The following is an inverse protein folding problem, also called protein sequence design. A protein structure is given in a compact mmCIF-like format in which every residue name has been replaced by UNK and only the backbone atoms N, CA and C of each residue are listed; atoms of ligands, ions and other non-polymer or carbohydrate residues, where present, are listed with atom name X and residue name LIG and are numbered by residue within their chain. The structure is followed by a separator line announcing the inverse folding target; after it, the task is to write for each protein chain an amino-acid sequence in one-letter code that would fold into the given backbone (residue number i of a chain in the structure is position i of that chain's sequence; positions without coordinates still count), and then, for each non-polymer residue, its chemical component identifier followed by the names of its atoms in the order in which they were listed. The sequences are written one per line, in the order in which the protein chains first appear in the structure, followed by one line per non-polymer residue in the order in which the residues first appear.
data_IF_368588477200
#
_entry.id   IF_368588477200
#
_cell.length_a   1.000
_cell.length_b   1.000
_cell.length_c   1.000
_cell.angle_alpha   90.00
_cell.angle_beta   90.00
_cell.angle_gamma   90.00
#
_symmetry.space_group_name_H-M   'P 1'
#
loop_
_entity.id
_entity.type
_entity.pdbx_description
1 polymer ?
#
# COMPACT_ATOMS: atom_id res chain seq x y z
N UNK A 1 -3.90 -2.16 -8.77
CA UNK A 1 -3.18 -1.56 -7.39
C UNK A 1 -4.50 -1.41 -5.96
N UNK A 2 -4.12 -2.15 -5.45
CA UNK A 2 -5.23 -1.53 -4.06
C UNK A 2 -4.24 -1.07 -2.91
N UNK A 3 -5.16 0.37 -2.38
CA UNK A 3 -4.26 1.29 -1.05
C UNK A 3 -5.23 0.99 -0.11
N UNK A 4 -5.43 0.55 1.07
CA UNK A 4 -5.97 0.37 2.47
C UNK A 4 -5.18 1.05 2.93
N UNK A 5 -6.15 2.29 3.80
CA UNK A 5 -5.89 2.96 4.41
C UNK A 5 -6.29 3.06 6.33
N UNK A 6 -5.21 2.83 6.56
CA UNK A 6 -5.90 2.62 8.01
C UNK A 6 -4.89 3.92 9.63
N UNK A 7 -5.72 3.47 10.83
CA UNK A 7 -5.25 4.34 11.73
C UNK A 7 -5.99 5.89 11.87
N UNK A 8 -4.57 6.34 12.56
CA UNK A 8 -5.03 7.97 12.56
C UNK A 8 -4.91 8.57 11.25
N UNK A 9 -6.16 9.10 11.08
CA UNK A 9 -5.84 10.32 10.09
C UNK A 9 -5.13 11.82 10.14
N UNK A 10 -5.21 11.56 11.63
CA UNK A 10 -4.57 13.57 12.28
C UNK A 10 -3.00 12.83 12.32
N UNK A 11 -2.61 11.52 12.26
CA UNK A 11 -1.27 11.10 12.39
C UNK A 11 -0.71 11.51 11.41
N UNK A 12 1.39 11.25 11.51
CA UNK A 12 1.60 11.42 10.15
C UNK A 12 1.62 10.05 9.19
N UNK A 13 1.60 10.46 8.03
CA UNK A 13 1.58 9.54 7.01
C UNK A 13 2.60 8.77 6.68
N UNK A 14 2.15 7.41 7.04
CA UNK A 14 3.20 5.85 6.64
C UNK A 14 2.71 5.59 5.43
N UNK A 15 3.28 5.20 4.34
CA UNK A 15 3.23 4.41 3.52
C UNK A 15 3.84 2.78 3.58
N UNK A 16 3.65 1.68 3.65
CA UNK A 16 3.93 0.84 3.68
C UNK A 16 3.83 -0.27 2.01
N UNK A 17 4.87 -0.66 1.78
CA UNK A 17 5.34 -0.97 0.02
C UNK A 17 5.53 -2.89 0.61
N UNK A 18 4.89 -3.62 -0.05
CA UNK A 18 5.62 -4.99 0.14
C UNK A 18 6.27 -5.56 -0.94
N UNK A 19 7.36 -6.56 -0.48
CA UNK A 19 7.95 -7.04 -1.72
C UNK A 19 7.44 -8.08 -2.50
N UNK A 20 8.40 -8.72 -3.66
CA UNK A 20 8.29 -9.03 -4.48
C UNK A 20 6.79 -10.76 -4.15
N UNK A 21 6.36 -10.93 -4.62
CA UNK A 21 5.13 -11.58 -4.59
C UNK A 21 4.75 -11.66 -3.02
N UNK A 22 4.39 -10.63 -2.73
CA UNK A 22 3.88 -10.23 -1.31
C UNK A 22 2.59 -9.53 -1.96
N UNK A 23 1.75 -8.91 -0.89
CA UNK A 23 0.80 -7.66 -0.96
C UNK A 23 0.32 -7.32 0.55
N UNK A 24 -0.46 -5.95 0.41
CA UNK A 24 -0.19 -5.43 1.88
C UNK A 24 -0.28 -6.55 2.90
N UNK A 25 -1.08 -7.52 2.97
CA UNK A 25 -1.12 -8.39 4.47
C UNK A 25 -0.30 -8.93 4.99
N UNK A 26 1.11 -8.83 3.86
CA UNK A 26 2.22 -9.00 4.68
C UNK A 26 2.47 -8.33 6.25
N UNK A 27 1.92 -7.21 5.95
CA UNK A 27 1.88 -6.10 7.35
C UNK A 27 0.87 -6.27 8.76
N UNK A 28 0.04 -7.37 7.97
CA UNK A 28 -1.13 -6.68 8.78
C UNK A 28 -0.72 -7.49 10.12
N UNK A 29 0.09 -7.93 10.79
CA UNK A 29 0.24 -8.01 11.79
C UNK A 29 1.17 -6.57 12.63
N UNK A 30 1.79 -6.18 11.62
CA UNK A 30 2.23 -5.08 11.92
C UNK A 30 1.29 -3.37 11.52
N UNK A 31 0.25 -3.48 11.05
CA UNK A 31 -0.58 -2.52 11.14
C UNK A 31 -1.08 -2.16 12.43
N UNK A 32 -2.22 -2.83 13.24
CA UNK A 32 -2.33 -2.76 14.82
C UNK A 32 -1.34 -1.47 15.56
N UNK A 33 -0.13 -1.86 15.83
CA UNK A 33 1.19 -1.41 16.07
C UNK A 33 1.26 0.33 16.05
N UNK A 34 1.16 0.33 14.50
CA UNK A 34 0.99 1.54 14.01
C UNK A 34 0.34 2.44 13.62
N UNK A 35 -1.35 1.75 13.40
CA UNK A 35 -2.41 2.87 13.73
C UNK A 35 -2.93 3.71 14.78
N UNK A 36 -1.88 3.29 15.77
CA UNK A 36 -2.60 4.28 16.97
C UNK A 36 -2.11 5.86 17.09
N UNK A 37 -0.68 6.04 15.71
CA UNK A 37 0.61 6.84 15.88
C UNK A 37 0.33 7.21 14.84
N UNK A 38 -0.01 6.45 13.20
CA UNK A 38 0.17 6.87 11.50
C UNK A 38 -1.33 6.62 10.97
N UNK A 39 -1.31 7.83 9.98
CA UNK A 39 -1.91 7.48 9.36
C UNK A 39 -1.35 6.26 8.21
N UNK A 40 -1.67 4.94 8.06
CA UNK A 40 -1.10 4.13 7.47
C UNK A 40 -1.89 4.02 5.79
N UNK A 41 -1.42 3.70 4.80
CA UNK A 41 -0.97 3.45 3.68
C UNK A 41 -0.68 2.16 2.99
N UNK A 42 -1.47 0.96 3.26
CA UNK A 42 -1.39 0.05 3.13
C UNK A 42 -0.93 -0.20 1.17
N UNK A 43 -0.13 -0.73 0.42
CA UNK A 43 -0.18 -0.60 -0.67
C UNK A 43 -0.33 -2.56 -1.23
N UNK A 44 -1.07 -3.35 -2.36
CA UNK A 44 -0.80 -4.02 -3.10
C UNK A 44 -0.43 -3.48 -4.44
N UNK A 45 0.73 -4.16 -4.73
CA UNK A 45 0.48 -3.24 -6.14
C UNK A 45 0.01 -4.38 -7.40
N UNK A 46 -0.08 -3.82 -8.55
CA UNK A 46 -0.85 -4.53 -9.72
C UNK A 46 -0.45 -6.21 -9.60
N UNK A 47 -1.18 -6.70 -10.00
CA UNK A 47 -0.79 -8.33 -9.86
C UNK A 47 -1.11 -8.94 -8.49
N UNK A 48 -0.72 -7.94 -7.51
CA UNK A 48 -0.41 -8.55 -6.33
C UNK A 48 -2.26 -8.46 -5.41
N UNK A 49 -3.11 -7.62 -6.04
CA UNK A 49 -3.87 -7.30 -5.18
C UNK A 49 -5.21 -7.90 -5.01
N UNK A 50 -5.33 -9.63 -5.59
CA UNK A 50 -5.90 -9.70 -5.25
C UNK A 50 -7.40 -9.96 -5.78
N UNK A 51 -7.21 -9.34 -7.40
CA UNK A 51 -8.39 -8.87 -8.02
C UNK A 51 -8.27 -9.79 -9.45
N UNK A 52 -7.00 -10.20 -9.65
CA UNK A 52 -7.27 -10.70 -10.35
C UNK A 52 -7.52 -10.15 -11.99
N UNK A 53 -7.67 -8.41 -12.01
CA UNK A 53 -7.89 -7.80 -12.56
C UNK A 53 -7.02 -7.01 -13.16
N UNK A 54 -5.64 -6.63 -12.22
CA UNK A 54 -4.39 -6.11 -12.75
C UNK A 54 -3.38 -6.67 -12.90
N UNK A 55 -2.30 -6.69 -14.08
CA UNK A 55 -0.93 -7.26 -13.98
C UNK A 55 -0.05 -6.29 -13.61
N UNK A 56 1.01 -6.88 -12.70
CA UNK A 56 1.98 -6.12 -12.80
C UNK A 56 3.24 -5.98 -14.27
N UNK A 57 3.55 -5.40 -13.92
CA UNK A 57 4.36 -4.66 -15.54
C UNK A 57 5.73 -4.51 -15.33
N UNK A 58 6.12 -3.22 -14.41
CA UNK A 58 7.33 -2.70 -14.50
C UNK A 58 7.06 -2.17 -12.97
N UNK A 59 8.63 -2.03 -12.34
CA UNK A 59 8.74 -1.26 -10.81
C UNK A 59 8.28 0.20 -11.14
N UNK A 60 9.05 0.72 -12.15
CA UNK A 60 8.74 2.26 -12.73
C UNK A 60 7.04 2.17 -12.81
N UNK A 61 6.14 1.37 -13.29
CA UNK A 61 5.38 1.77 -13.64
C UNK A 61 4.33 1.31 -12.65
N UNK A 62 4.68 0.98 -11.71
CA UNK A 62 4.16 0.86 -10.15
C UNK A 62 4.65 2.23 -9.34
N UNK A 63 5.71 2.52 -9.58
CA UNK A 63 5.72 4.03 -8.93
C UNK A 63 5.13 5.31 -9.83
N UNK A 64 5.53 5.28 -10.90
CA UNK A 64 4.28 6.65 -11.39
C UNK A 64 3.10 6.25 -10.85
N UNK A 65 2.03 5.26 -10.63
CA UNK A 65 1.03 5.28 -10.04
C UNK A 65 0.62 5.40 -8.65
N UNK A 66 1.96 4.89 -8.15
CA UNK A 66 1.96 5.76 -6.37
C UNK A 66 2.31 6.92 -6.60
N UNK A 67 2.84 7.79 -7.12
CA UNK A 67 3.27 8.71 -7.48
C UNK A 67 2.07 9.96 -7.84
N UNK A 68 1.26 9.33 -8.93
CA UNK A 68 -0.10 9.67 -9.37
C UNK A 68 -0.96 9.84 -7.85
N UNK A 69 -1.18 8.62 -7.17
CA UNK A 69 -1.96 8.48 -6.22
C UNK A 69 -1.53 9.60 -5.06
N UNK A 70 -0.10 9.92 -4.75
CA UNK A 70 0.29 10.69 -3.67
C UNK A 70 0.03 11.95 -4.26
N UNK A 71 -0.05 12.83 -5.01
CA UNK A 71 -0.37 14.10 -5.46
C UNK A 71 -1.50 14.25 -5.41
N UNK A 72 -2.96 13.78 -5.37
CA UNK A 72 -4.10 13.93 -4.88
C UNK A 72 -4.17 14.68 -4.02
#
# INVERSE_FOLDING_TARGET
MEIKRFGNIEGKTMMLLHGNLMCWQQFEDLIPLLERKFCVYAVSFDGFDGTGETTYTTARDQADKLAAYIEK
#
